data_IF_412849644414
#
_entry.id   IF_412849644414
#
_cell.length_a   1.000
_cell.length_b   1.000
_cell.length_c   1.000
_cell.angle_alpha   90.00
_cell.angle_beta   90.00
_cell.angle_gamma   90.00
#
_symmetry.space_group_name_H-M   'P 1'
#
loop_
_entity.id
_entity.type
_entity.pdbx_description
1 polymer ?
#
# COMPACT_ATOMS: atom_id res chain seq x y z
N UNK A 1 7.07 -7.33 -4.82
CA UNK A 1 6.61 -5.56 -4.07
C UNK A 1 4.72 -5.32 -4.18
N UNK A 2 4.41 -4.61 -3.28
CA UNK A 2 2.83 -4.84 -3.32
C UNK A 2 2.92 -3.10 -3.55
N UNK A 3 0.94 -2.97 -3.81
CA UNK A 3 1.06 -1.75 -4.43
C UNK A 3 0.94 -0.59 -3.43
N UNK A 4 0.85 -0.90 -2.40
CA UNK A 4 0.66 0.54 -1.30
C UNK A 4 2.63 0.74 -1.34
N UNK A 5 3.36 -0.37 -0.98
CA UNK A 5 4.61 -0.04 -0.70
C UNK A 5 5.22 0.56 -1.90
N UNK A 6 4.30 0.60 -3.51
CA UNK A 6 4.93 1.24 -4.62
C UNK A 6 4.53 2.77 -4.63
N UNK A 7 3.40 2.84 -4.31
CA UNK A 7 1.90 4.23 -4.15
C UNK A 7 3.29 5.00 -3.09
N UNK A 8 3.38 4.72 -1.85
CA UNK A 8 4.47 5.16 -1.07
C UNK A 8 5.77 5.91 -1.46
N UNK A 9 6.50 4.85 -2.17
CA UNK A 9 8.09 5.01 -2.91
C UNK A 9 7.33 6.31 -4.13
N UNK A 10 6.68 6.40 -5.15
CA UNK A 10 6.13 7.23 -6.09
C UNK A 10 6.06 8.65 -5.36
N UNK A 11 5.69 8.58 -3.88
CA UNK A 11 5.45 9.68 -2.60
C UNK A 11 6.73 9.97 -2.25
N UNK A 12 7.85 9.30 -2.70
CA UNK A 12 9.37 9.57 -1.82
C UNK A 12 8.88 9.39 -0.50
N UNK A 13 8.43 8.35 -0.23
CA UNK A 13 8.47 7.71 1.36
C UNK A 13 9.41 6.67 1.29
N UNK A 14 10.22 6.41 2.10
CA UNK A 14 11.52 5.76 1.97
C UNK A 14 11.74 4.64 2.95
N UNK A 15 10.87 4.55 3.96
CA UNK A 15 10.65 4.32 5.37
C UNK A 15 9.82 4.02 5.92
N UNK A 16 9.25 2.88 6.89
CA UNK A 16 7.69 2.88 7.21
C UNK A 16 7.73 3.37 8.51
N UNK A 17 8.21 4.10 9.17
CA UNK A 17 7.89 4.83 10.03
C UNK A 17 7.52 6.70 9.23
N UNK A 18 7.98 7.05 8.32
CA UNK A 18 7.80 8.15 7.41
C UNK A 18 6.37 7.44 6.78
N UNK A 19 5.99 6.22 6.53
CA UNK A 19 4.63 5.84 6.13
C UNK A 19 3.40 5.68 7.11
N UNK A 20 4.30 5.79 8.56
CA UNK A 20 3.12 5.26 9.46
C UNK A 20 2.76 6.37 10.04
N UNK A 21 3.68 7.91 10.01
CA UNK A 21 3.43 8.67 10.30
C UNK A 21 2.37 9.55 8.83
N UNK A 22 2.79 9.21 7.76
CA UNK A 22 2.23 10.43 6.71
C UNK A 22 0.27 9.70 6.86
N UNK A 23 0.46 7.86 6.60
CA UNK A 23 -0.74 7.64 6.83
C UNK A 23 -1.65 7.94 8.41
N UNK A 24 -0.83 8.17 9.23
CA UNK A 24 -1.41 7.37 10.62
C UNK A 24 -2.03 6.76 10.98
N UNK A 25 -1.47 5.47 10.39
CA UNK A 25 -0.96 4.20 10.86
C UNK A 25 -0.39 3.35 12.46
N UNK A 26 -1.11 2.79 12.96
CA UNK A 26 -0.12 2.07 13.90
C UNK A 26 1.22 1.44 13.14
N UNK A 27 1.81 1.35 13.84
CA UNK A 27 3.56 1.00 13.10
C UNK A 27 3.84 -0.23 12.41
N UNK A 28 2.92 -1.38 13.68
CA UNK A 28 2.39 -2.68 12.98
C UNK A 28 1.58 -3.01 12.18
N UNK A 29 0.58 -1.91 12.03
CA UNK A 29 -0.11 -2.04 10.58
C UNK A 29 0.75 -1.23 9.48
N UNK A 30 1.29 -0.38 9.45
CA UNK A 30 1.62 0.19 8.41
C UNK A 30 3.42 -1.03 8.00
N UNK A 31 3.77 -1.97 8.94
CA UNK A 31 4.94 -2.71 8.96
C UNK A 31 4.11 -3.88 7.62
N UNK A 32 3.30 -4.25 8.50
CA UNK A 32 2.19 -5.25 7.63
C UNK A 32 2.08 -4.95 6.40
N UNK A 33 0.84 -3.68 5.92
CA UNK A 33 1.06 -3.28 4.91
C UNK A 33 1.60 -3.36 3.79
N UNK A 34 3.46 -2.35 4.28
CA UNK A 34 4.52 -1.87 3.38
C UNK A 34 5.20 -3.48 3.46
N UNK A 35 4.78 -4.19 4.10
CA UNK A 35 6.01 -5.65 3.76
C UNK A 35 5.12 -6.86 2.93
N UNK A 36 3.97 -6.29 2.72
CA UNK A 36 2.79 -7.26 1.59
C UNK A 36 2.48 -8.42 3.10
N UNK A 37 2.24 -8.15 4.10
CA UNK A 37 1.68 -9.70 5.01
C UNK A 37 0.48 -9.62 5.39
N UNK A 38 -0.28 -8.56 4.74
CA UNK A 38 -1.87 -8.34 5.00
C UNK A 38 -2.55 -9.22 4.30
N UNK A 39 -3.18 -9.69 4.56
CA UNK A 39 -4.36 -10.58 4.02
C UNK A 39 -5.49 -10.05 4.00
N UNK A 40 -5.76 -9.55 4.91
CA UNK A 40 -7.26 -8.93 4.96
C UNK A 40 -7.26 -7.48 5.08
N UNK A 41 -8.00 -6.10 4.56
CA UNK A 41 -8.12 -4.91 4.84
C UNK A 41 -9.63 -4.38 5.07
N UNK A 42 -9.74 -3.75 5.83
CA UNK A 42 -11.18 -3.36 6.10
C UNK A 42 -11.15 -2.32 5.27
N UNK A 43 -12.47 -1.80 5.69
CA UNK A 43 -12.56 -0.56 4.30
C UNK A 43 -12.04 1.00 5.20
N UNK A 44 -12.45 1.14 6.23
CA UNK A 44 -11.59 2.11 7.35
C UNK A 44 -10.27 2.38 6.89
N UNK A 45 -9.30 1.23 6.64
CA UNK A 45 -7.86 0.81 6.22
C UNK A 45 -7.87 1.55 5.01
N UNK A 46 -8.63 0.96 3.72
CA UNK A 46 -8.74 0.78 2.63
C UNK A 46 -8.81 2.69 2.14
N UNK A 47 -10.01 3.49 2.76
CA UNK A 47 -10.91 4.34 2.43
C UNK A 47 -9.25 5.55 3.24
N UNK A 48 -8.93 5.39 3.69
CA UNK A 48 -7.73 5.84 5.06
C UNK A 48 -6.50 5.73 3.69
N UNK A 49 -6.21 5.13 3.21
CA UNK A 49 -5.39 4.74 1.76
C UNK A 49 -5.57 5.86 0.64
N UNK A 50 -6.79 5.51 0.27
CA UNK A 50 -7.14 6.07 -1.06
C UNK A 50 -6.93 7.13 -0.89
N UNK A 51 -7.62 8.18 0.77
CA UNK A 51 -7.97 9.70 1.30
C UNK A 51 -6.38 9.64 1.12
N UNK A 52 -5.42 9.19 1.62
CA UNK A 52 -3.92 9.52 2.22
C UNK A 52 -2.89 9.54 0.27
N UNK A 53 -3.31 8.82 -0.59
CA UNK A 53 -3.11 8.52 -1.63
C UNK A 53 -3.55 9.45 -2.94
N UNK A 54 -4.75 9.73 -3.16
CA UNK A 54 -5.70 10.68 -3.59
C UNK A 54 -5.71 9.30 -4.81
N UNK A 55 -5.99 8.28 -4.17
CA UNK A 55 -6.20 7.52 -5.73
C UNK A 55 -7.97 6.37 -5.07
N UNK A 56 -8.41 5.66 -6.37
CA UNK A 56 -9.67 5.05 -5.67
C UNK A 56 -8.98 3.50 -5.29
N UNK A 57 -9.70 2.74 -4.36
CA UNK A 57 -9.71 1.45 -4.04
C UNK A 57 -9.12 0.25 -4.86
N UNK A 58 -9.55 0.59 -6.50
CA UNK A 58 -9.12 -0.33 -7.90
C UNK A 58 -7.71 0.47 -8.16
N UNK A 59 -6.98 1.02 -7.95
CA UNK A 59 -5.75 1.43 -7.68
C UNK A 59 -4.97 0.72 -6.73
N UNK A 60 -5.11 0.07 -5.45
CA UNK A 60 -4.56 -0.06 -4.77
C UNK A 60 -4.62 -1.96 -4.78
N UNK A 61 -6.24 -2.63 -4.54
CA UNK A 61 -6.36 -3.95 -5.09
C UNK A 61 -6.31 -3.86 -6.56
N UNK A 62 -5.34 -4.24 -6.63
CA UNK A 62 -5.41 -5.18 -8.16
C UNK A 62 -4.90 -6.41 -7.77
N UNK A 63 -6.05 -7.51 -8.30
CA UNK A 63 -5.53 -8.94 -8.69
C UNK A 63 -4.98 -9.14 -9.79
N UNK A 64 -3.77 -9.59 -9.15
CA UNK A 64 -2.33 -9.93 -10.23
C UNK A 64 -3.08 -11.70 -10.64
N UNK A 65 -2.98 -11.65 -11.91
CA UNK A 65 -3.05 -13.04 -12.57
C UNK A 65 -2.16 -13.70 -12.50
N UNK A 66 -1.79 -15.10 -11.93
CA UNK A 66 -1.11 -16.33 -11.68
C UNK A 66 -0.75 -16.35 -13.60
N UNK A 67 0.71 -16.15 -13.43
CA UNK A 67 1.62 -16.13 -14.76
C UNK A 67 2.12 -14.58 -15.50
N UNK A 68 1.52 -13.72 -15.07
CA UNK A 68 1.71 -12.55 -15.43
C UNK A 68 3.03 -11.69 -14.40
N UNK A 69 4.15 -12.49 -14.89
CA UNK A 69 5.49 -11.56 -14.39
C UNK A 69 5.45 -10.18 -14.77
N UNK A 70 5.49 -9.01 -14.05
CA UNK A 70 5.56 -7.85 -14.26
C UNK A 70 6.59 -7.22 -15.46
N UNK A 71 6.18 -7.46 -16.67
CA UNK A 71 7.97 -7.33 -17.18
C UNK A 71 7.58 -5.64 -16.77
N UNK A 72 8.87 -5.78 -15.51
CA UNK A 72 9.61 -4.34 -15.50
C UNK A 72 9.85 -4.09 -16.79
N UNK A 73 9.69 -2.69 -17.86
CA UNK A 73 9.82 -2.27 -18.84
C UNK A 73 10.55 -0.40 -18.47
#
# INVERSE_FOLDING_TARGET
MNRVSELAQERGWTTIDQFARETGFAYTTAHALWRNRTTRIDYETLDRLCAVFGVEPGDILVRVPVGSERVSA
#
